data_IF_734837769096
#
_entry.id   IF_734837769096
#
_cell.length_a   1.000
_cell.length_b   1.000
_cell.length_c   1.000
_cell.angle_alpha   90.00
_cell.angle_beta   90.00
_cell.angle_gamma   90.00
#
_symmetry.space_group_name_H-M   'P 1'
#
loop_
_entity.id
_entity.type
_entity.pdbx_description
1 polymer ?
#
# COMPACT_ATOMS: atom_id res chain seq x y z
N UNK A 1 33.06 25.49 33.74
CA UNK A 1 32.26 25.61 34.98
C UNK A 1 32.23 23.99 35.26
N UNK A 2 32.12 23.68 36.70
CA UNK A 2 31.14 22.81 37.34
C UNK A 2 30.13 23.06 37.47
N UNK A 3 28.78 22.83 37.07
CA UNK A 3 27.66 22.78 37.19
C UNK A 3 27.68 22.95 38.47
N UNK A 4 26.72 24.34 38.65
CA UNK A 4 26.14 24.74 40.09
C UNK A 4 25.72 24.10 40.73
N UNK A 5 26.09 23.52 42.14
CA UNK A 5 25.66 22.33 43.00
C UNK A 5 23.91 22.51 43.44
N UNK A 6 22.73 21.74 43.20
CA UNK A 6 21.78 22.00 43.32
C UNK A 6 21.50 22.15 45.16
N UNK A 7 20.62 23.22 45.30
CA UNK A 7 20.75 23.98 46.75
C UNK A 7 19.12 23.39 47.16
N UNK A 8 18.80 23.40 48.32
CA UNK A 8 17.56 23.31 49.02
C UNK A 8 16.49 24.47 48.44
N UNK A 9 16.84 25.15 48.62
CA UNK A 9 16.41 26.85 48.18
C UNK A 9 15.65 26.78 46.43
N UNK A 10 17.12 26.26 45.83
CA UNK A 10 16.54 25.53 44.27
C UNK A 10 15.03 24.66 44.00
N UNK A 11 15.39 23.37 45.07
CA UNK A 11 14.64 22.66 44.98
C UNK A 11 12.77 23.26 45.58
N UNK A 12 13.53 23.96 46.25
CA UNK A 12 12.17 25.02 46.93
C UNK A 12 11.08 25.85 45.44
N UNK A 13 11.96 26.42 45.29
CA UNK A 13 11.51 27.45 43.85
C UNK A 13 11.08 26.94 42.94
N UNK A 14 11.41 25.32 42.22
CA UNK A 14 11.48 24.89 41.37
C UNK A 14 9.97 24.09 41.95
N UNK A 15 9.37 23.64 42.97
CA UNK A 15 8.14 22.94 43.25
C UNK A 15 7.22 24.30 43.50
N UNK A 16 7.97 25.46 44.08
CA UNK A 16 6.74 26.51 43.83
C UNK A 16 6.39 27.66 42.26
N UNK A 17 7.45 27.49 41.36
CA UNK A 17 7.47 27.69 40.00
C UNK A 17 6.28 26.70 39.47
N UNK A 18 6.40 25.25 39.81
CA UNK A 18 5.53 23.74 39.36
C UNK A 18 3.67 24.24 40.14
N UNK A 19 3.59 25.24 40.80
CA UNK A 19 2.47 25.57 41.90
C UNK A 19 2.12 24.31 42.83
N UNK A 20 3.30 24.07 43.15
CA UNK A 20 2.92 22.79 44.04
C UNK A 20 3.03 22.75 45.34
N UNK A 21 2.25 22.23 46.31
CA UNK A 21 2.99 22.05 47.72
C UNK A 21 3.47 20.82 48.12
N UNK A 22 3.97 21.46 49.44
CA UNK A 22 4.54 20.00 49.77
C UNK A 22 4.51 18.53 50.33
N UNK A 23 2.73 18.71 50.31
CA UNK A 23 1.89 17.75 50.04
C UNK A 23 1.49 16.92 48.77
N UNK A 24 1.73 17.83 47.87
CA UNK A 24 1.19 17.40 46.73
C UNK A 24 2.38 17.08 45.95
N UNK A 25 3.77 17.22 46.11
CA UNK A 25 5.21 17.56 45.92
C UNK A 25 5.38 15.42 46.65
N UNK A 26 4.72 15.77 47.86
CA UNK A 26 4.97 14.10 48.08
C UNK A 26 4.04 13.23 47.96
N UNK A 27 2.93 13.73 47.60
CA UNK A 27 2.47 12.46 46.71
C UNK A 27 2.56 12.13 45.27
N UNK A 28 3.55 13.01 44.66
CA UNK A 28 4.36 12.49 43.67
C UNK A 28 5.65 11.70 43.31
N UNK A 29 6.15 12.05 44.78
CA UNK A 29 7.85 11.98 44.65
C UNK A 29 8.17 10.61 45.95
N UNK A 30 6.88 9.95 46.14
CA UNK A 30 6.66 9.18 47.23
C UNK A 30 7.60 9.73 48.97
N UNK A 31 8.47 10.93 48.90
CA UNK A 31 9.26 10.84 49.77
C UNK A 31 8.17 11.49 50.77
N UNK A 32 8.51 11.35 51.91
CA UNK A 32 7.52 12.04 53.24
C UNK A 32 7.56 13.75 53.04
N UNK A 33 6.49 14.36 53.23
CA UNK A 33 6.53 15.75 53.21
C UNK A 33 7.75 16.37 54.48
N UNK A 34 7.68 15.78 55.54
CA UNK A 34 8.85 16.43 56.43
C UNK A 34 10.16 16.46 55.62
N UNK A 35 10.84 15.15 55.05
CA UNK A 35 11.53 14.85 54.21
C UNK A 35 12.41 16.03 52.76
N UNK A 36 11.28 16.02 52.46
CA UNK A 36 10.90 17.06 51.50
C UNK A 36 11.39 18.98 52.07
N UNK A 37 10.44 19.12 53.12
CA UNK A 37 10.96 20.22 54.01
C UNK A 37 12.34 20.20 54.19
N UNK A 38 12.81 19.40 54.68
CA UNK A 38 14.40 18.96 54.92
C UNK A 38 15.44 18.93 54.26
N UNK A 39 15.16 19.16 53.18
CA UNK A 39 15.73 19.23 52.03
C UNK A 39 15.54 20.43 51.28
N UNK A 40 14.47 20.94 50.90
CA UNK A 40 14.71 22.61 50.87
C UNK A 40 14.95 23.71 51.82
N UNK A 41 14.96 23.23 53.10
CA UNK A 41 15.29 24.20 53.95
C UNK A 41 16.77 23.68 54.16
N UNK A 42 17.96 22.78 53.28
CA UNK A 42 19.18 22.94 53.81
C UNK A 42 19.32 21.85 54.80
N UNK A 43 18.61 21.73 55.63
CA UNK A 43 18.62 20.39 57.18
C UNK A 43 19.41 19.54 56.73
N UNK A 44 18.79 19.09 55.57
CA UNK A 44 19.34 17.33 55.12
C UNK A 44 20.52 17.39 54.04
N UNK A 45 21.01 16.53 53.68
CA UNK A 45 22.14 16.67 52.72
C UNK A 45 21.29 16.40 51.29
N UNK A 46 21.06 16.73 50.21
CA UNK A 46 20.62 16.50 48.94
C UNK A 46 21.62 15.55 48.39
N UNK A 47 20.87 14.12 47.96
CA UNK A 47 21.42 13.18 47.20
C UNK A 47 21.12 12.93 45.93
N UNK A 48 22.05 12.38 45.42
CA UNK A 48 21.07 12.05 43.69
C UNK A 48 19.75 11.26 43.59
N UNK A 49 19.29 10.52 44.52
CA UNK A 49 17.98 9.99 44.51
C UNK A 49 17.06 11.25 44.60
N UNK A 50 17.27 12.26 45.19
CA UNK A 50 16.63 13.13 45.55
C UNK A 50 16.24 14.47 44.29
N UNK A 51 17.39 14.25 43.68
CA UNK A 51 17.40 15.31 42.83
C UNK A 51 16.20 14.30 41.33
N UNK A 52 16.54 13.12 41.28
CA UNK A 52 15.54 11.97 40.43
C UNK A 52 14.21 12.43 40.50
N UNK A 53 13.79 12.09 42.05
CA UNK A 53 12.85 11.98 42.29
C UNK A 53 11.74 13.67 41.91
N UNK A 54 13.01 14.84 42.16
CA UNK A 54 11.89 16.01 42.05
C UNK A 54 11.77 15.75 40.33
N UNK A 55 12.95 15.61 39.72
CA UNK A 55 13.06 15.94 38.19
C UNK A 55 11.99 15.13 37.45
N UNK A 56 12.00 13.89 38.19
CA UNK A 56 10.05 12.91 37.45
C UNK A 56 9.00 13.90 38.07
N UNK A 57 8.83 14.12 39.18
CA UNK A 57 7.04 15.02 39.43
C UNK A 57 7.77 15.87 39.02
N UNK A 58 8.73 17.09 38.55
CA UNK A 58 8.27 18.53 38.45
C UNK A 58 8.30 18.20 36.70
N UNK A 59 9.23 17.01 35.72
CA UNK A 59 9.19 17.27 34.42
C UNK A 59 11.18 17.41 34.62
N UNK A 60 11.49 17.39 33.21
CA UNK A 60 12.63 17.54 32.70
C UNK A 60 12.66 19.44 32.34
N UNK A 61 13.41 19.91 32.65
CA UNK A 61 13.31 21.46 32.69
C UNK A 61 13.38 22.56 34.18
N UNK A 62 12.69 21.64 35.24
CA UNK A 62 12.22 22.53 36.15
C UNK A 62 13.47 22.53 37.26
N UNK A 63 14.73 22.04 37.16
CA UNK A 63 15.60 21.85 38.32
C UNK A 63 17.07 21.78 37.85
N UNK A 64 17.42 21.04 36.77
CA UNK A 64 18.51 20.54 36.33
C UNK A 64 18.96 21.59 35.01
N UNK A 65 18.45 22.93 34.62
CA UNK A 65 18.83 23.40 33.75
C UNK A 65 17.77 24.94 33.70
N UNK A 66 18.86 25.71 35.02
CA UNK A 66 18.20 27.32 34.93
C UNK A 66 19.30 27.27 33.77
N UNK A 67 19.14 28.27 32.71
CA UNK A 67 20.00 28.39 31.70
C UNK A 67 20.22 30.09 32.22
N UNK A 68 21.66 30.82 32.03
CA UNK A 68 21.11 32.17 31.92
C UNK A 68 20.45 32.92 31.15
N UNK A 69 20.30 34.06 31.48
CA UNK A 69 18.97 34.75 30.01
C UNK A 69 19.32 34.48 28.61
N UNK A 70 20.76 34.36 28.38
CA UNK A 70 21.31 34.70 27.34
C UNK A 70 21.38 32.68 26.74
N UNK A 71 21.48 31.71 27.75
CA UNK A 71 20.80 30.43 27.02
C UNK A 71 19.56 30.33 26.90
N UNK A 72 18.30 31.08 27.31
CA UNK A 72 16.91 31.20 27.22
C UNK A 72 16.85 31.25 25.83
N UNK A 73 17.37 32.36 25.82
CA UNK A 73 17.44 33.13 23.95
C UNK A 73 18.19 32.59 22.74
N UNK A 74 19.00 31.66 23.33
CA UNK A 74 19.81 31.20 22.30
C UNK A 74 18.93 29.38 22.26
N UNK A 75 18.43 29.14 23.26
CA UNK A 75 17.45 27.89 23.07
C UNK A 75 16.03 28.29 22.23
N UNK A 76 15.77 29.64 22.52
CA UNK A 76 14.23 30.25 22.14
C UNK A 76 14.53 30.27 20.03
N UNK A 77 16.20 30.72 19.93
CA UNK A 77 16.27 31.08 18.30
C UNK A 77 16.59 29.41 18.30
N UNK A 78 17.10 28.29 18.59
CA UNK A 78 17.09 27.12 18.23
C UNK A 78 15.83 26.52 17.83
N UNK A 79 15.06 26.82 18.88
CA UNK A 79 13.11 26.25 18.39
C UNK A 79 12.79 27.15 17.32
N UNK A 80 13.21 28.27 17.23
CA UNK A 80 12.56 28.84 15.79
C UNK A 80 13.07 28.31 14.63
N UNK A 81 14.46 28.48 14.75
CA UNK A 81 15.27 27.58 13.55
C UNK A 81 14.79 26.44 12.88
N UNK A 82 14.09 25.68 13.90
CA UNK A 82 13.85 24.26 13.90
C UNK A 82 12.24 24.54 13.79
N UNK A 83 11.40 25.56 13.87
CA UNK A 83 10.27 25.63 13.55
C UNK A 83 9.96 26.54 12.23
N UNK A 84 10.92 26.85 11.40
CA UNK A 84 11.00 27.80 10.18
C UNK A 84 10.38 26.96 9.05
N UNK A 85 9.59 26.73 8.52
CA UNK A 85 9.27 26.25 6.94
C UNK A 85 9.07 27.02 6.20
N UNK A 86 9.27 26.55 5.07
CA UNK A 86 8.72 27.38 3.41
C UNK A 86 7.58 26.55 3.44
N UNK A 87 7.37 25.77 3.82
CA UNK A 87 6.24 24.94 3.44
C UNK A 87 4.75 25.03 4.13
N UNK A 88 3.62 25.52 4.09
CA UNK A 88 2.53 25.88 4.63
C UNK A 88 1.65 24.22 4.73
N UNK A 89 1.17 24.26 6.09
CA UNK A 89 0.44 22.96 5.96
C UNK A 89 -0.74 22.31 5.29
N UNK A 90 -1.22 23.71 4.82
CA UNK A 90 -2.30 23.60 3.41
C UNK A 90 -1.48 23.23 2.57
N UNK A 91 -0.28 23.65 1.98
CA UNK A 91 0.17 22.69 1.12
C UNK A 91 0.38 21.36 1.14
N UNK A 92 0.93 21.07 2.13
CA UNK A 92 0.93 19.30 2.34
C UNK A 92 0.13 18.39 2.20
N UNK A 93 -1.09 19.18 3.17
CA UNK A 93 -2.28 18.43 3.02
C UNK A 93 -3.05 18.45 1.29
N UNK A 94 -2.83 19.87 0.56
CA UNK A 94 -3.19 19.46 -0.80
C UNK A 94 -2.48 18.26 -1.63
N UNK A 95 -1.37 18.26 -1.05
CA UNK A 95 -0.19 16.98 -1.87
C UNK A 95 -0.74 15.66 -1.14
N UNK A 96 -1.22 15.36 -0.36
CA UNK A 96 -1.94 14.05 0.06
C UNK A 96 -3.13 14.19 0.21
N UNK A 97 -3.51 14.95 -0.26
CA UNK A 97 -4.89 14.77 -1.02
C UNK A 97 -5.12 13.98 -2.52
N UNK A 98 -4.30 14.90 -2.79
CA UNK A 98 -4.13 14.74 -4.95
C UNK A 98 -3.29 13.32 -4.69
N UNK A 99 -3.01 12.63 -3.87
CA UNK A 99 -2.43 11.48 -3.87
C UNK A 99 -3.39 10.59 -3.46
N UNK A 100 -4.18 10.92 -2.87
CA UNK A 100 -5.87 9.78 -2.77
C UNK A 100 -6.45 10.01 -4.11
N UNK A 101 -6.94 11.55 -4.47
CA UNK A 101 -7.52 11.80 -5.42
C UNK A 101 -7.06 10.71 -6.82
N UNK A 102 -5.68 10.73 -6.77
CA UNK A 102 -4.79 9.67 -8.38
C UNK A 102 -4.83 8.64 -7.96
N UNK A 103 -4.99 7.62 -6.83
CA UNK A 103 -5.14 6.36 -6.80
C UNK A 103 -6.49 6.09 -6.68
N UNK A 104 -7.74 6.90 -6.04
CA UNK A 104 -9.00 6.67 -6.23
C UNK A 104 -9.21 6.69 -8.26
N UNK A 105 -8.60 7.44 -8.90
CA UNK A 105 -8.90 7.76 -10.53
C UNK A 105 -7.68 6.49 -11.27
N UNK A 106 -7.29 5.72 -10.42
CA UNK A 106 -6.67 4.62 -11.22
C UNK A 106 -7.80 3.42 -11.97
N UNK A 107 -8.28 3.25 -11.34
CA UNK A 107 -9.83 2.21 -12.04
C UNK A 107 -10.15 2.93 -12.90
N UNK A 108 -10.35 4.26 -13.60
CA UNK A 108 -11.38 4.78 -14.30
C UNK A 108 -10.36 5.75 -15.52
N UNK A 109 -9.48 6.18 -15.06
CA UNK A 109 -8.18 6.87 -15.34
C UNK A 109 -7.18 6.48 -16.68
N UNK A 110 -6.99 6.46 -17.99
CA UNK A 110 -6.24 5.84 -18.96
C UNK A 110 -4.84 6.24 -17.76
N UNK A 111 -3.79 4.84 -18.00
CA UNK A 111 -2.78 5.13 -17.15
C UNK A 111 -1.70 5.62 -17.34
N UNK A 112 -1.78 6.60 -19.07
CA UNK A 112 -0.49 7.37 -19.42
C UNK A 112 -1.06 8.88 -19.13
N UNK A 113 -2.65 9.11 -19.28
CA UNK A 113 -3.22 10.52 -18.67
C UNK A 113 -2.89 10.29 -17.29
N UNK A 114 -2.90 9.09 -16.32
CA UNK A 114 -2.94 9.53 -14.87
C UNK A 114 -1.37 9.96 -14.81
N UNK A 115 -0.23 9.43 -15.76
CA UNK A 115 1.31 9.30 -15.16
C UNK A 115 1.68 11.05 -15.92
N UNK A 116 0.80 11.58 -16.46
CA UNK A 116 0.57 12.87 -16.70
C UNK A 116 0.24 13.91 -15.22
N UNK A 117 -0.46 13.73 -14.68
CA UNK A 117 -1.03 14.06 -13.30
C UNK A 117 -0.17 13.73 -12.60
N UNK A 118 0.47 12.79 -11.83
CA UNK A 118 1.09 12.10 -11.32
C UNK A 118 2.75 12.99 -11.53
N UNK A 119 3.22 13.02 -12.65
CA UNK A 119 4.51 13.74 -13.11
C UNK A 119 4.24 15.13 -12.16
N UNK A 120 3.09 15.43 -12.48
CA UNK A 120 2.87 17.37 -11.99
C UNK A 120 3.08 17.32 -10.44
N UNK A 121 2.40 16.28 -10.04
CA UNK A 121 2.83 16.69 -8.63
C UNK A 121 3.71 16.23 -8.10
N UNK A 122 4.68 15.45 -8.43
CA UNK A 122 6.16 15.10 -8.06
C UNK A 122 6.95 16.13 -8.22
N UNK A 123 7.39 16.73 -9.68
CA UNK A 123 7.77 18.26 -9.62
C UNK A 123 6.93 19.10 -9.07
N UNK A 124 5.82 19.24 -8.48
CA UNK A 124 5.70 20.35 -7.78
C UNK A 124 6.66 19.54 -6.00
N UNK A 125 6.05 18.99 -5.99
CA UNK A 125 6.99 18.28 -4.49
C UNK A 125 8.41 18.07 -4.23
N UNK A 126 9.16 17.81 -5.23
CA UNK A 126 10.24 18.33 -5.53
C UNK A 126 10.70 19.74 -5.25
N UNK A 127 10.34 20.63 -5.65
CA UNK A 127 10.36 21.99 -5.10
C UNK A 127 10.04 22.47 -3.82
N UNK A 128 9.28 21.90 -2.82
CA UNK A 128 9.17 21.61 -1.72
C UNK A 128 10.37 20.66 -1.05
N UNK A 129 11.00 20.10 -1.72
CA UNK A 129 11.85 18.86 -1.46
C UNK A 129 12.97 20.23 -1.33
N UNK A 130 13.01 21.02 -1.87
CA UNK A 130 14.36 22.21 -1.95
C UNK A 130 14.47 23.36 -0.79
N UNK A 131 12.99 23.19 -0.24
CA UNK A 131 12.54 24.66 0.62
C UNK A 131 13.17 24.08 2.21
N UNK A 132 13.12 25.51 3.25
CA UNK A 132 13.03 24.85 4.62
C UNK A 132 11.96 24.04 5.02
N UNK A 133 11.97 22.80 6.34
CA UNK A 133 10.93 22.10 5.99
C UNK A 133 11.46 21.61 7.82
N UNK A 134 10.44 21.35 8.84
CA UNK A 134 10.28 20.58 9.96
C UNK A 134 10.88 19.14 9.43
N UNK A 135 11.35 18.52 10.51
CA UNK A 135 11.59 16.86 9.85
C UNK A 135 10.10 15.98 9.66
N UNK A 136 9.15 16.60 10.75
CA UNK A 136 7.58 16.39 10.61
C UNK A 136 7.24 16.09 8.94
N UNK A 137 7.23 17.88 8.68
CA UNK A 137 7.06 18.18 7.18
C UNK A 137 7.35 17.15 6.24
N UNK A 138 9.04 17.16 6.44
CA UNK A 138 10.00 16.78 5.28
C UNK A 138 9.30 15.34 5.34
N UNK A 139 9.40 14.26 6.71
CA UNK A 139 9.06 12.70 6.42
C UNK A 139 7.25 12.66 5.94
N UNK A 140 6.38 13.82 6.15
CA UNK A 140 5.02 13.93 5.41
C UNK A 140 5.40 14.31 3.51
N UNK A 141 6.13 14.57 2.88
CA UNK A 141 6.66 14.87 2.03
C UNK A 141 7.18 13.75 1.09
N UNK A 142 8.17 13.07 2.10
CA UNK A 142 9.01 11.36 1.80
C UNK A 142 7.26 10.52 1.33
N UNK A 143 6.11 10.49 2.43
CA UNK A 143 5.58 9.68 2.43
C UNK A 143 4.83 9.87 0.81
N UNK A 144 4.50 11.20 0.79
CA UNK A 144 3.30 11.58 -0.61
C UNK A 144 4.44 11.55 -1.63
N UNK A 145 5.72 11.69 -1.82
CA UNK A 145 6.09 11.28 -3.05
C UNK A 145 5.82 9.60 -2.88
N UNK A 146 6.42 8.79 -2.09
CA UNK A 146 6.27 7.41 -2.24
C UNK A 146 5.22 6.60 -2.54
N UNK A 147 4.04 7.42 -2.08
CA UNK A 147 2.39 6.66 -2.80
C UNK A 147 2.67 7.40 -4.06
N UNK A 148 3.10 8.40 -4.70
CA UNK A 148 2.69 8.91 -5.94
C UNK A 148 3.77 8.25 -7.08
N UNK A 149 5.07 7.76 -6.33
CA UNK A 149 5.95 6.71 -7.00
C UNK A 149 5.86 5.72 -6.86
N UNK A 150 4.89 4.80 -6.20
CA UNK A 150 4.53 3.61 -6.26
C UNK A 150 3.24 3.31 -7.47
N UNK A 151 2.27 4.47 -7.43
CA UNK A 151 1.19 4.64 -8.26
C UNK A 151 1.97 4.59 -9.88
N UNK A 152 2.78 5.50 -10.00
CA UNK A 152 3.54 5.72 -11.46
C UNK A 152 3.66 4.27 -11.54
N UNK A 153 4.58 3.85 -10.86
CA UNK A 153 5.30 2.28 -11.16
C UNK A 153 3.63 1.33 -11.98
N UNK A 154 2.94 1.07 -10.63
CA UNK A 154 1.79 0.51 -11.29
C UNK A 154 1.45 1.00 -12.39
N UNK A 155 1.24 2.12 -12.78
CA UNK A 155 0.84 2.62 -14.57
C UNK A 155 1.76 2.60 -15.17
N UNK A 156 3.17 2.67 -14.83
CA UNK A 156 4.05 1.82 -16.08
C UNK A 156 3.81 0.09 -16.37
N UNK A 157 3.39 -0.68 -15.12
CA UNK A 157 3.55 -1.91 -15.01
C UNK A 157 2.07 -2.29 -16.11
N UNK A 158 1.02 -2.01 -15.88
CA UNK A 158 -0.21 -1.97 -16.73
C UNK A 158 0.10 -1.49 -18.40
N UNK A 159 1.37 -0.41 -18.42
CA UNK A 159 1.52 0.02 -19.91
C UNK A 159 2.73 -0.88 -20.25
N UNK A 160 3.27 -1.63 -19.79
CA UNK A 160 4.05 -2.71 -19.69
C UNK A 160 5.69 -1.86 -19.93
N UNK A 161 5.94 -0.63 -19.45
CA UNK A 161 7.41 -0.08 -19.76
C UNK A 161 8.25 -0.78 -18.22
N UNK A 162 8.58 -1.92 -18.43
CA UNK A 162 9.20 -2.83 -16.99
C UNK A 162 10.31 -1.38 -16.24
N UNK A 163 11.36 -1.27 -17.20
CA UNK A 163 12.05 -0.13 -16.52
C UNK A 163 11.97 1.15 -15.86
N UNK A 164 10.93 1.66 -16.65
CA UNK A 164 10.01 2.77 -16.19
C UNK A 164 9.62 2.33 -14.59
N UNK A 165 8.67 0.96 -14.34
CA UNK A 165 8.00 0.65 -13.45
C UNK A 165 9.07 0.42 -12.14
N UNK A 166 10.13 -0.34 -12.82
CA UNK A 166 11.41 -0.47 -11.44
C UNK A 166 11.39 0.51 -11.16
N UNK A 167 12.31 2.07 -11.43
CA UNK A 167 13.27 2.86 -11.08
C UNK A 167 11.83 3.83 -9.96
N UNK A 168 10.61 3.73 -10.42
CA UNK A 168 9.57 4.17 -10.11
C UNK A 168 9.23 3.33 -8.45
N UNK A 169 9.48 2.20 -8.73
CA UNK A 169 8.96 1.07 -7.17
C UNK A 169 10.56 1.02 -6.26
N UNK A 170 11.44 1.44 -7.34
CA UNK A 170 12.71 0.99 -6.60
C UNK A 170 12.68 2.87 -5.61
N UNK A 171 12.55 3.88 -6.28
CA UNK A 171 12.46 4.98 -5.65
C UNK A 171 11.09 5.22 -4.47
N UNK A 172 10.18 4.79 -4.45
CA UNK A 172 9.07 4.42 -3.48
C UNK A 172 9.25 3.55 -2.57
N UNK A 173 10.29 2.47 -2.66
CA UNK A 173 10.77 1.68 -1.60
C UNK A 173 12.32 2.49 -0.89
N UNK A 174 12.86 3.17 -1.58
CA UNK A 174 13.59 4.24 -0.54
C UNK A 174 13.16 5.04 0.31
N UNK A 175 12.36 5.69 -0.42
CA UNK A 175 11.47 6.84 0.47
C UNK A 175 10.28 6.27 1.38
N UNK A 176 10.18 5.01 1.43
CA UNK A 176 8.92 4.24 2.44
C UNK A 176 10.21 4.33 3.58
N UNK A 177 11.51 3.83 3.37
CA UNK A 177 12.38 3.27 4.28
C UNK A 177 13.07 5.04 4.97
N UNK A 178 13.26 5.89 4.49
CA UNK A 178 13.86 6.91 4.87
C UNK A 178 12.79 7.67 5.84
N UNK A 179 11.17 7.77 5.47
CA UNK A 179 10.32 7.73 6.16
C UNK A 179 9.63 6.75 7.12
N UNK A 180 10.55 5.65 7.05
CA UNK A 180 9.92 4.43 8.01
C UNK A 180 8.41 4.02 7.66
N UNK A 181 8.11 4.42 6.58
CA UNK A 181 6.47 3.99 6.06
C UNK A 181 6.40 2.67 5.76
N UNK A 182 6.28 1.58 6.80
CA UNK A 182 5.80 0.03 6.47
C UNK A 182 4.89 -0.45 5.40
N UNK A 183 3.79 0.72 5.31
CA UNK A 183 2.87 0.13 4.16
C UNK A 183 3.13 0.19 2.94
N UNK A 184 3.72 1.24 2.77
CA UNK A 184 4.62 1.89 1.39
C UNK A 184 5.38 0.59 0.62
N UNK A 185 6.17 0.22 1.79
CA UNK A 185 7.20 -1.04 1.70
C UNK A 185 6.74 -2.06 1.09
N UNK A 186 5.47 -2.57 2.04
CA UNK A 186 4.46 -3.34 1.50
C UNK A 186 3.90 -3.54 0.47
N UNK A 187 3.74 -2.42 -0.16
CA UNK A 187 2.86 -2.18 -1.32
C UNK A 187 3.46 -2.26 -2.57
N UNK A 188 4.98 -1.95 -2.48
CA UNK A 188 6.33 -2.07 -3.07
C UNK A 188 6.25 -3.43 -3.74
N UNK A 189 6.06 -4.36 -2.53
CA UNK A 189 6.88 -6.13 -2.46
C UNK A 189 5.46 -6.74 -3.27
N UNK A 190 4.05 -6.13 -2.61
CA UNK A 190 2.76 -6.91 -3.58
C UNK A 190 2.58 -6.03 -4.97
N UNK A 191 3.19 -4.81 -5.39
CA UNK A 191 3.07 -4.51 -7.05
C UNK A 191 4.29 -5.22 -7.55
N UNK A 192 5.14 -5.46 -7.61
CA UNK A 192 6.49 -6.50 -7.63
C UNK A 192 5.61 -7.81 -7.96
N UNK A 193 5.00 -8.29 -6.92
CA UNK A 193 4.59 -9.67 -6.68
C UNK A 193 3.47 -9.54 -7.80
N UNK A 194 2.78 -8.90 -8.14
CA UNK A 194 1.63 -8.29 -9.10
C UNK A 194 2.34 -9.13 -10.46
N UNK A 195 4.01 -8.42 -10.83
CA UNK A 195 4.46 -7.67 -11.85
C UNK A 195 4.56 -9.07 -12.34
N UNK A 196 5.39 -9.82 -11.52
CA UNK A 196 5.82 -11.32 -11.62
C UNK A 196 5.18 -12.27 -11.71
N UNK A 197 3.92 -12.56 -11.26
CA UNK A 197 2.44 -13.11 -11.23
C UNK A 197 2.20 -12.87 -13.05
N UNK A 198 2.01 -11.44 -13.47
CA UNK A 198 2.28 -11.04 -14.95
C UNK A 198 2.79 -11.81 -15.80
N UNK A 199 4.36 -11.86 -15.70
CA UNK A 199 5.22 -12.34 -16.50
C UNK A 199 5.23 -13.63 -16.33
N UNK A 200 4.48 -14.44 -15.49
CA UNK A 200 4.28 -15.99 -15.62
C UNK A 200 5.25 -16.70 -14.12
N UNK A 201 5.97 -15.57 -13.32
CA UNK A 201 7.16 -16.00 -12.46
C UNK A 201 6.51 -16.22 -11.35
N UNK A 202 5.48 -17.28 -10.98
CA UNK A 202 4.42 -17.89 -9.97
C UNK A 202 5.04 -17.57 -8.54
N UNK A 203 6.31 -18.59 -8.47
CA UNK A 203 7.10 -19.03 -7.59
C UNK A 203 7.67 -17.71 -6.18
N UNK A 204 7.81 -16.35 -7.28
CA UNK A 204 8.57 -15.20 -7.38
C UNK A 204 7.33 -14.10 -6.77
N UNK A 205 6.11 -14.50 -7.13
CA UNK A 205 4.97 -13.85 -6.92
C UNK A 205 3.95 -14.44 -5.63
N UNK A 206 4.77 -16.03 -5.38
CA UNK A 206 4.35 -15.91 -4.27
C UNK A 206 5.16 -15.44 -3.22
N UNK A 207 6.37 -15.84 -3.32
CA UNK A 207 7.61 -15.17 -2.80
C UNK A 207 7.57 -13.86 -1.78
N UNK A 208 7.32 -13.15 -3.00
CA UNK A 208 7.39 -11.41 -2.87
C UNK A 208 6.15 -11.08 -1.87
N UNK A 209 4.73 -11.87 -2.29
CA UNK A 209 3.84 -11.97 -1.61
C UNK A 209 3.67 -12.45 -0.39
N UNK A 210 3.92 -13.02 0.33
CA UNK A 210 4.43 -13.51 1.89
C UNK A 210 5.85 -12.40 2.12
N UNK A 211 6.46 -12.24 1.41
CA UNK A 211 7.77 -10.98 2.09
C UNK A 211 6.59 -9.62 2.28
N UNK A 212 5.62 -9.10 1.84
CA UNK A 212 4.80 -8.14 1.67
C UNK A 212 3.84 -8.69 3.15
N UNK A 213 3.31 -9.59 3.17
CA UNK A 213 2.94 -9.78 4.47
C UNK A 213 3.72 -9.93 5.36
N UNK A 214 5.00 -10.35 5.43
CA UNK A 214 5.82 -10.10 7.00
C UNK A 214 6.09 -8.34 7.34
N UNK A 215 6.13 -7.83 6.62
CA UNK A 215 6.50 -6.07 6.73
C UNK A 215 4.89 -5.01 6.66
N UNK A 216 4.03 -5.66 6.23
CA UNK A 216 2.67 -4.83 6.09
C UNK A 216 2.42 -4.87 7.31
N UNK A 217 2.24 -3.52 8.23
CA UNK A 217 1.51 -3.28 9.76
C UNK A 217 0.23 -4.58 9.74
N UNK A 218 -0.09 -5.20 10.27
CA UNK A 218 -0.93 -6.08 10.79
C UNK A 218 -2.67 -5.69 10.39
N UNK A 219 -3.73 -6.32 10.01
CA UNK A 219 -4.67 -5.69 9.33
C UNK A 219 -4.98 -4.62 8.13
N UNK A 220 -3.50 -3.95 7.83
CA UNK A 220 -3.38 -3.33 6.45
C UNK A 220 -3.99 -3.33 5.30
N UNK A 221 -4.28 -2.54 4.75
CA UNK A 221 -4.99 -2.96 3.25
C UNK A 221 -4.22 -3.88 2.20
N UNK A 222 -2.87 -3.01 2.44
CA UNK A 222 -1.53 -4.31 2.12
C UNK A 222 -1.37 -5.81 2.21
N UNK A 223 -1.58 -5.17 3.53
CA UNK A 223 -1.36 -6.80 4.24
C UNK A 223 -2.51 -8.52 3.89
N UNK A 224 -3.85 -7.45 3.73
CA UNK A 224 -4.61 -8.15 2.99
C UNK A 224 -4.83 -8.48 1.56
N UNK A 225 -4.37 -7.55 1.05
CA UNK A 225 -4.19 -7.54 -0.71
C UNK A 225 -2.86 -8.55 -0.52
N UNK A 226 -1.56 -8.46 0.03
CA UNK A 226 -0.57 -9.59 -0.44
C UNK A 226 -1.02 -11.01 -0.09
N UNK A 227 -2.22 -10.84 0.98
CA UNK A 227 -2.69 -12.04 1.12
C UNK A 227 -3.16 -12.83 0.02
N UNK A 228 -4.22 -11.60 -0.56
CA UNK A 228 -4.93 -12.15 -1.12
C UNK A 228 -4.27 -12.85 -3.19
N UNK A 229 -3.14 -12.05 -2.98
CA UNK A 229 -2.13 -12.21 -4.09
C UNK A 229 -1.14 -13.28 -3.95
N UNK A 230 -0.86 -13.92 -2.51
CA UNK A 230 -0.36 -15.11 -2.33
C UNK A 230 -1.38 -15.90 -3.06
N UNK A 231 -2.37 -16.21 -2.37
CA UNK A 231 -3.67 -16.99 -2.72
C UNK A 231 -3.69 -17.40 -4.82
N UNK A 232 -3.56 -15.83 -5.44
CA UNK A 232 -3.95 -16.47 -7.04
C UNK A 232 -2.81 -16.67 -7.72
N UNK A 233 -1.15 -16.42 -6.81
CA UNK A 233 0.23 -17.25 -7.14
C UNK A 233 -0.15 -18.64 -6.92
N UNK A 234 -0.64 -19.44 -5.94
CA UNK A 234 -0.53 -20.56 -5.45
C UNK A 234 -1.13 -21.38 -6.30
N UNK A 235 -2.67 -20.13 -6.87
CA UNK A 235 -3.53 -21.41 -7.98
C UNK A 235 -2.62 -21.26 -9.06
N UNK A 236 -2.40 -20.37 -9.65
CA UNK A 236 -1.06 -20.78 -10.93
C UNK A 236 -0.29 -21.75 -10.49
N UNK A 237 -0.14 -22.12 -9.35
CA UNK A 237 1.21 -23.21 -8.94
C UNK A 237 0.53 -24.64 -9.31
N UNK A 238 -0.80 -24.34 -8.97
CA UNK A 238 -1.68 -25.37 -9.08
C UNK A 238 -1.77 -26.24 -7.35
N UNK A 239 -1.94 -25.19 -6.56
CA UNK A 239 -1.38 -25.76 -5.50
C UNK A 239 -2.56 -25.22 -4.43
N UNK A 240 -3.86 -26.20 -4.57
CA UNK A 240 -5.14 -26.30 -4.15
C UNK A 240 -5.02 -25.95 -2.44
N UNK A 241 -4.51 -26.51 -1.90
CA UNK A 241 -4.35 -26.36 -0.82
C UNK A 241 -3.96 -25.14 0.17
N UNK A 242 -2.96 -24.31 -0.55
CA UNK A 242 -2.03 -23.17 -0.27
C UNK A 242 -3.40 -22.12 -0.59
N UNK A 243 -4.15 -22.29 -1.96
CA UNK A 243 -4.96 -21.41 -2.61
C UNK A 243 -6.09 -21.68 -1.70
N UNK A 244 -6.58 -22.11 -1.08
CA UNK A 244 -7.87 -22.68 -0.40
C UNK A 244 -7.85 -21.66 0.60
N UNK A 245 -6.30 -22.00 1.29
CA UNK A 245 -5.63 -21.78 2.82
C UNK A 245 -5.71 -19.95 2.66
N UNK A 246 -5.27 -19.71 1.82
CA UNK A 246 -5.19 -18.36 1.39
C UNK A 246 -6.47 -17.34 1.10
N UNK A 247 -7.71 -17.89 0.30
CA UNK A 247 -8.68 -17.58 0.54
C UNK A 247 -9.37 -17.26 1.48
N UNK A 248 -9.75 -18.35 2.48
CA UNK A 248 -9.84 -18.37 4.25
C UNK A 248 -9.13 -17.56 4.73
N UNK A 249 -8.26 -17.31 5.17
CA UNK A 249 -7.16 -16.23 5.14
C UNK A 249 -7.83 -14.79 5.08
N UNK A 250 -7.94 -14.38 3.87
CA UNK A 250 -8.58 -13.30 2.86
C UNK A 250 -9.95 -13.09 4.18
N UNK A 251 -11.32 -14.21 3.30
CA UNK A 251 -12.11 -14.25 4.29
C UNK A 251 -12.13 -13.62 5.42
N UNK A 252 -11.65 -13.92 6.51
CA UNK A 252 -11.48 -13.61 7.55
C UNK A 252 -11.09 -12.02 8.07
N UNK A 253 -9.56 -11.81 7.39
CA UNK A 253 -9.53 -10.85 7.54
C UNK A 253 -10.25 -9.69 6.79
N UNK A 254 -11.24 -9.86 5.67
CA UNK A 254 -12.55 -8.70 5.73
C UNK A 254 -13.60 -8.70 5.71
N UNK A 255 -13.67 -9.95 7.21
CA UNK A 255 -14.94 -10.29 7.72
C UNK A 255 -14.89 -9.25 9.16
N UNK A 256 -16.10 -7.95 8.77
CA UNK A 256 -16.17 -7.03 9.84
C UNK A 256 -15.29 -6.04 9.51
N UNK A 257 -14.55 -5.97 8.07
CA UNK A 257 -13.78 -5.17 7.78
C UNK A 257 -14.74 -4.03 7.29
N UNK A 258 -14.78 -2.53 7.82
CA UNK A 258 -15.81 -1.42 7.75
C UNK A 258 -15.39 -1.11 5.97
N UNK A 259 -16.49 -0.58 5.59
CA UNK A 259 -16.14 -0.51 3.99
C UNK A 259 -16.13 0.91 4.07
N UNK A 260 -14.23 1.14 3.07
CA UNK A 260 -14.04 2.67 3.29
C UNK A 260 -14.55 3.41 2.33
N UNK A 261 -14.37 4.67 3.39
CA UNK A 261 -15.10 6.03 2.56
C UNK A 261 -14.54 5.97 1.06
N UNK A 262 -13.52 5.48 0.67
CA UNK A 262 -13.39 5.58 -0.62
C UNK A 262 -12.54 4.23 -1.63
N UNK A 263 -13.82 3.70 -1.48
CA UNK A 263 -13.77 1.95 -1.86
C UNK A 263 -13.15 1.52 -3.28
N UNK A 264 -12.86 2.93 -4.29
CA UNK A 264 -12.31 2.78 -5.82
C UNK A 264 -10.62 3.70 -5.40
N UNK A 265 -10.14 3.88 -4.26
CA UNK A 265 -9.29 4.30 -3.94
C UNK A 265 -7.81 2.62 -4.04
N UNK A 266 -6.70 2.46 -5.08
CA UNK A 266 -5.86 1.74 -5.04
C UNK A 266 -5.58 0.66 -3.97
N UNK A 267 -4.67 1.89 -3.15
CA UNK A 267 -3.93 1.59 -2.04
C UNK A 267 -5.03 1.23 -0.98
N UNK A 268 -6.71 0.93 -0.37
CA UNK A 268 -7.42 1.01 0.40
C UNK A 268 -8.05 -0.35 -0.51
N UNK A 269 -7.98 -0.87 0.88
CA UNK A 269 -8.33 -2.34 0.21
C UNK A 269 -10.06 -2.69 0.58
N UNK A 270 -10.67 -2.73 -0.74
CA UNK A 270 -12.47 -2.34 -0.59
C UNK A 270 -12.76 -4.07 -0.06
N UNK A 271 -13.44 -4.03 0.39
CA UNK A 271 -13.72 -5.74 1.03
C UNK A 271 -14.58 -6.08 -0.03
N UNK A 272 -15.78 -5.35 -1.45
CA UNK A 272 -16.09 -6.16 -2.18
C UNK A 272 -15.42 -6.52 -3.19
N UNK A 273 -13.59 -6.30 -3.11
CA UNK A 273 -13.22 -6.49 -3.89
C UNK A 273 -12.76 -8.62 -3.46
N UNK A 274 -12.92 -8.63 -2.61
CA UNK A 274 -12.73 -9.83 -1.76
C UNK A 274 -13.37 -11.26 -3.12
N UNK A 275 -14.53 -10.96 -3.27
CA UNK A 275 -15.46 -11.91 -4.08
C UNK A 275 -14.65 -12.02 -5.88
N UNK A 276 -14.21 -10.67 -6.12
CA UNK A 276 -13.75 -10.59 -7.32
C UNK A 276 -12.25 -11.35 -7.69
N UNK A 277 -11.55 -11.29 -6.21
CA UNK A 277 -10.28 -12.20 -6.11
C UNK A 277 -10.40 -13.91 -5.67
N UNK A 278 -11.32 -14.14 -5.44
CA UNK A 278 -12.10 -15.53 -5.22
C UNK A 278 -12.20 -16.44 -6.35
N UNK A 279 -13.00 -15.06 -7.25
CA UNK A 279 -13.08 -15.71 -8.72
C UNK A 279 -12.10 -15.50 -9.72
N UNK A 280 -11.44 -14.75 -9.69
CA UNK A 280 -10.00 -14.95 -10.48
C UNK A 280 -8.93 -16.36 -9.58
N UNK A 281 -9.20 -16.57 -8.70
CA UNK A 281 -8.41 -16.98 -7.93
C UNK A 281 -8.66 -18.60 -8.03
N UNK A 282 -10.27 -18.80 -8.42
CA UNK A 282 -10.53 -20.37 -8.39
C UNK A 282 -10.51 -20.66 -9.86
N UNK A 283 -10.55 -19.92 -11.15
CA UNK A 283 -10.79 -19.49 -12.43
C UNK A 283 -9.31 -19.81 -12.52
N UNK A 284 -8.24 -19.65 -12.02
CA UNK A 284 -6.82 -19.81 -12.71
C UNK A 284 -6.71 -21.16 -11.84
N UNK A 285 -7.48 -21.89 -11.28
CA UNK A 285 -6.82 -23.15 -10.41
C UNK A 285 -7.79 -24.20 -11.13
N UNK A 286 -8.93 -23.37 -12.18
CA UNK A 286 -9.69 -25.03 -12.55
C UNK A 286 -10.49 -25.50 -11.79
N UNK A 287 -10.48 -24.48 -10.73
CA UNK A 287 -12.21 -25.42 -10.30
C UNK A 287 -13.45 -24.44 -10.93
N UNK A 288 -14.49 -25.45 -10.98
CA UNK A 288 -15.59 -25.01 -11.65
C UNK A 288 -16.35 -24.44 -10.98
N UNK A 289 -16.32 -23.57 -9.60
CA UNK A 289 -17.19 -23.12 -8.62
C UNK A 289 -16.91 -21.72 -9.17
N UNK A 290 -15.80 -21.71 -9.78
CA UNK A 290 -15.41 -19.99 -10.65
C UNK A 290 -16.45 -19.28 -11.01
N UNK A 291 -17.22 -20.27 -12.56
CA UNK A 291 -18.43 -19.75 -12.84
C UNK A 291 -19.36 -18.88 -12.47
N UNK A 292 -20.00 -19.12 -11.01
CA UNK A 292 -20.86 -18.81 -10.35
C UNK A 292 -20.36 -17.87 -9.28
N UNK A 293 -19.02 -17.65 -8.96
CA UNK A 293 -18.31 -16.54 -8.34
C UNK A 293 -18.31 -15.21 -9.76
N UNK A 294 -17.97 -15.72 -10.48
CA UNK A 294 -17.41 -14.82 -11.63
C UNK A 294 -18.91 -14.02 -11.80
N UNK A 295 -19.82 -14.83 -12.21
CA UNK A 295 -21.24 -14.39 -12.55
C UNK A 295 -21.74 -13.45 -11.73
N UNK A 296 -21.71 -14.13 -10.29
CA UNK A 296 -22.13 -12.67 -8.83
C UNK A 296 -20.81 -11.72 -8.99
N UNK A 297 -19.84 -11.73 -8.93
CA UNK A 297 -19.17 -10.65 -9.22
C UNK A 297 -19.81 -9.53 -10.36
N UNK A 298 -19.90 -10.26 -11.52
CA UNK A 298 -20.31 -9.09 -12.66
C UNK A 298 -21.71 -8.65 -12.26
N UNK A 299 -22.69 -9.39 -11.41
CA UNK A 299 -24.08 -8.91 -11.06
C UNK A 299 -24.19 -7.81 -10.49
N UNK A 300 -22.94 -7.66 -9.59
CA UNK A 300 -22.31 -6.78 -8.14
C UNK A 300 -21.85 -5.17 -8.92
N UNK A 301 -21.06 -5.99 -9.87
CA UNK A 301 -20.74 -4.53 -10.15
C UNK A 301 -21.06 -4.13 -10.84
N UNK A 302 -22.04 -4.57 -12.05
CA UNK A 302 -23.15 -3.73 -12.50
C UNK A 302 -24.41 -2.97 -11.46
N UNK A 303 -24.77 -3.78 -10.61
CA UNK A 303 -25.61 -3.12 -9.68
C UNK A 303 -24.87 -1.65 -8.87
N UNK A 304 -23.38 -1.82 -9.02
CA UNK A 304 -22.70 -0.69 -7.92
C UNK A 304 -23.15 0.60 -7.89
N UNK A 305 -23.12 1.59 -7.07
CA UNK A 305 -23.19 2.84 -7.31
C UNK A 305 -22.69 3.61 -8.29
N UNK A 306 -20.93 3.53 -8.13
CA UNK A 306 -19.82 3.62 -8.99
C UNK A 306 -19.71 3.02 -10.37
N UNK A 307 -19.34 3.39 -11.38
CA UNK A 307 -19.00 2.37 -12.16
C UNK A 307 -17.40 2.31 -12.25
N UNK A 308 -17.11 0.73 -11.95
CA UNK A 308 -16.02 0.39 -12.28
C UNK A 308 -14.92 -0.62 -13.19
N UNK A 309 -15.17 0.03 -14.63
CA UNK A 309 -14.69 -0.41 -15.92
C UNK A 309 -13.48 -1.01 -15.82
N UNK A 310 -12.57 -1.12 -15.31
CA UNK A 310 -11.50 -2.11 -15.30
C UNK A 310 -12.02 -3.32 -14.61
N UNK A 311 -12.44 -3.30 -13.38
CA UNK A 311 -12.86 -4.70 -12.56
C UNK A 311 -13.82 -5.24 -13.39
N UNK A 312 -14.94 -4.81 -14.34
CA UNK A 312 -15.68 -5.51 -15.18
C UNK A 312 -15.47 -5.95 -16.05
N UNK A 313 -13.99 -5.31 -16.99
CA UNK A 313 -13.49 -5.66 -17.95
C UNK A 313 -12.35 -7.34 -17.41
N UNK A 314 -12.01 -7.13 -16.37
CA UNK A 314 -11.16 -8.23 -15.67
C UNK A 314 -11.96 -9.45 -15.46
N UNK A 315 -13.42 -9.38 -14.27
CA UNK A 315 -14.50 -9.83 -14.11
C UNK A 315 -14.74 -10.66 -15.45
N UNK A 316 -15.25 -10.23 -16.25
CA UNK A 316 -15.64 -10.74 -18.22
C UNK A 316 -13.93 -12.06 -18.16
N UNK A 317 -13.15 -11.44 -18.28
CA UNK A 317 -11.73 -12.43 -18.25
C UNK A 317 -11.66 -13.44 -18.11
N UNK A 318 -12.27 -13.00 -16.36
CA UNK A 318 -12.08 -14.30 -15.51
C UNK A 318 -13.31 -15.40 -15.75
N UNK A 319 -14.75 -14.77 -15.92
CA UNK A 319 -15.92 -15.56 -16.32
C UNK A 319 -15.84 -15.98 -17.78
N UNK A 320 -14.72 -15.69 -18.91
CA UNK A 320 -14.60 -16.23 -20.16
C UNK A 320 -13.86 -17.58 -19.60
N UNK A 321 -12.97 -17.45 -18.84
CA UNK A 321 -11.29 -18.74 -18.80
C UNK A 321 -12.16 -19.74 -18.25
N UNK A 322 -12.96 -19.40 -17.14
CA UNK A 322 -14.25 -19.79 -16.07
C UNK A 322 -15.19 -21.48 -17.36
N UNK A 323 -15.72 -20.66 -17.97
CA UNK A 323 -16.45 -21.11 -19.25
C UNK A 323 -15.65 -21.75 -20.41
N UNK A 324 -14.40 -21.26 -20.34
CA UNK A 324 -14.02 -22.31 -21.23
C UNK A 324 -13.08 -23.09 -21.09
N UNK A 325 -13.38 -23.19 -19.51
CA UNK A 325 -12.92 -24.37 -18.56
C UNK A 325 -14.32 -25.26 -18.52
N UNK A 326 -15.18 -24.66 -18.68
CA UNK A 326 -16.93 -25.80 -18.46
C UNK A 326 -16.82 -25.97 -19.50
N UNK A 327 -16.23 -26.23 -20.59
CA UNK A 327 -16.78 -26.38 -22.10
C UNK A 327 -18.09 -25.41 -22.86
N UNK A 328 -17.95 -24.25 -22.21
CA UNK A 328 -18.87 -23.46 -23.18
C UNK A 328 -18.27 -22.48 -23.91
N UNK A 329 -17.48 -22.66 -25.27
CA UNK A 329 -16.70 -21.44 -25.48
C UNK A 329 -17.14 -19.98 -26.84
N UNK A 330 -18.68 -20.75 -26.76
CA UNK A 330 -19.97 -19.50 -27.26
C UNK A 330 -19.89 -18.90 -26.27
N UNK A 331 -20.34 -18.76 -25.00
CA UNK A 331 -20.65 -18.04 -23.82
C UNK A 331 -19.18 -17.33 -23.34
N UNK A 332 -17.83 -18.12 -23.59
CA UNK A 332 -16.76 -17.65 -22.87
C UNK A 332 -16.24 -16.35 -24.17
N UNK A 333 -16.24 -16.79 -25.44
CA UNK A 333 -16.14 -16.12 -26.48
C UNK A 333 -17.08 -14.41 -26.18
N UNK A 334 -18.20 -15.03 -25.67
CA UNK A 334 -19.29 -13.42 -25.68
C UNK A 334 -18.59 -12.36 -24.66
N UNK A 335 -18.06 -13.31 -23.61
CA UNK A 335 -17.95 -12.39 -22.27
C UNK A 335 -16.50 -11.24 -22.98
N UNK A 336 -15.69 -12.53 -23.20
CA UNK A 336 -14.03 -12.21 -23.50
C UNK A 336 -14.28 -11.33 -24.61
N UNK A 337 -14.93 -11.22 -25.32
CA UNK A 337 -15.56 -9.67 -26.80
C UNK A 337 -15.83 -8.68 -25.82
N UNK A 338 -16.73 -9.08 -24.90
CA UNK A 338 -17.42 -7.65 -24.20
C UNK A 338 -16.02 -6.95 -23.37
N UNK A 339 -15.15 -7.77 -23.00
CA UNK A 339 -14.31 -6.68 -21.99
C UNK A 339 -13.19 -6.50 -23.22
N UNK A 340 -12.95 -6.77 -24.16
CA UNK A 340 -11.95 -6.48 -25.30
C UNK A 340 -12.90 -5.11 -25.78
N UNK A 341 -14.39 -5.00 -26.19
CA UNK A 341 -14.65 -3.75 -26.92
C UNK A 341 -15.07 -3.00 -25.66
N UNK A 342 -14.74 -3.22 -24.46
CA UNK A 342 -15.11 -2.13 -23.29
C UNK A 342 -14.11 -1.02 -23.41
N UNK A 343 -12.61 -1.37 -24.35
CA UNK A 343 -11.44 -0.47 -24.17
C UNK A 343 -11.01 -0.09 -23.18
N UNK A 344 -11.20 -0.83 -22.00
CA UNK A 344 -10.79 -0.84 -20.74
C UNK A 344 -9.09 -1.82 -20.59
N UNK A 345 -9.01 -2.83 -21.20
CA UNK A 345 -7.74 -3.60 -20.74
C UNK A 345 -6.71 -2.79 -21.04
N UNK A 346 -5.54 -3.14 -20.37
CA UNK A 346 -4.38 -2.56 -20.32
C UNK A 346 -3.06 -3.55 -20.75
N UNK A 347 -1.97 -3.12 -21.52
CA UNK A 347 -1.19 -4.10 -21.37
C UNK A 347 -1.13 -5.26 -20.89
N UNK A 348 -0.96 -5.22 -19.24
CA UNK A 348 -0.90 -5.93 -18.30
C UNK A 348 -1.84 -7.40 -18.11
N UNK A 349 -3.07 -6.87 -18.91
CA UNK A 349 -3.99 -7.96 -18.96
C UNK A 349 -4.09 -8.29 -20.23
N UNK A 350 -2.92 -8.17 -20.73
CA UNK A 350 -3.33 -8.91 -22.13
C UNK A 350 -3.10 -10.63 -22.33
N UNK A 351 -2.32 -10.63 -21.71
CA UNK A 351 -1.66 -12.45 -21.75
C UNK A 351 -3.57 -13.22 -21.13
N UNK A 352 -3.76 -12.33 -19.95
CA UNK A 352 -5.42 -13.20 -19.73
C UNK A 352 -6.10 -13.24 -20.97
N UNK A 353 -6.58 -12.68 -21.62
CA UNK A 353 -7.29 -12.77 -22.72
C UNK A 353 -6.61 -14.02 -23.80
N UNK A 354 -5.69 -14.10 -23.55
CA UNK A 354 -4.52 -14.50 -25.03
C UNK A 354 -5.08 -16.09 -24.84
N UNK A 355 -5.24 -16.17 -23.07
CA UNK A 355 -5.46 -17.50 -22.58
C UNK A 355 -6.59 -17.84 -22.65
N UNK A 356 -7.76 -17.23 -22.36
CA UNK A 356 -9.15 -17.47 -22.74
C UNK A 356 -9.17 -17.50 -24.36
N UNK A 357 -8.74 -16.75 -25.28
CA UNK A 357 -8.58 -17.10 -26.51
C UNK A 357 -8.00 -18.84 -26.98
N UNK A 358 -6.69 -18.78 -26.16
CA UNK A 358 -6.20 -20.23 -26.68
C UNK A 358 -7.54 -21.41 -26.35
N UNK A 359 -7.89 -21.30 -24.89
CA UNK A 359 -9.00 -22.00 -24.48
C UNK A 359 -10.07 -22.27 -25.23
N UNK A 360 -10.63 -20.99 -25.99
CA UNK A 360 -12.32 -21.21 -27.01
C UNK A 360 -11.43 -21.77 -27.84
N UNK A 361 -10.20 -21.28 -28.89
CA UNK A 361 -9.31 -22.23 -29.95
C UNK A 361 -9.56 -23.75 -29.96
N UNK A 362 -9.38 -24.50 -28.73
CA UNK A 362 -9.10 -25.58 -28.51
C UNK A 362 -10.73 -26.51 -28.85
N UNK A 363 -11.73 -25.90 -28.91
CA UNK A 363 -13.11 -25.87 -29.02
C UNK A 363 -13.67 -24.88 -30.50
N UNK A 364 -13.63 -24.37 -30.59
CA UNK A 364 -14.41 -23.18 -31.63
C UNK A 364 -13.39 -22.40 -32.41
N UNK A 365 -12.99 -22.88 -33.30
CA UNK A 365 -12.08 -21.63 -34.38
C UNK A 365 -12.07 -20.20 -34.55
N UNK A 366 -13.66 -20.40 -34.93
CA UNK A 366 -14.06 -18.84 -35.30
C UNK A 366 -14.63 -18.05 -34.21
N UNK A 367 -15.26 -18.53 -33.35
CA UNK A 367 -15.34 -17.78 -32.45
C UNK A 367 -14.08 -17.11 -31.45
N UNK A 368 -13.19 -18.62 -31.49
CA UNK A 368 -11.87 -17.32 -30.90
C UNK A 368 -10.81 -16.12 -32.12
N UNK A 369 -11.17 -16.33 -33.52
CA UNK A 369 -11.18 -15.44 -34.46
C UNK A 369 -11.57 -14.12 -34.44
N UNK A 370 -12.91 -14.17 -34.28
CA UNK A 370 -13.71 -13.14 -33.70
C UNK A 370 -13.06 -12.62 -32.41
N UNK A 371 -12.93 -13.13 -31.58
CA UNK A 371 -12.55 -12.42 -30.41
C UNK A 371 -11.12 -12.00 -30.73
N UNK A 372 -10.70 -12.41 -31.50
CA UNK A 372 -8.54 -11.89 -31.70
C UNK A 372 -8.68 -10.78 -32.37
N UNK A 373 -9.44 -10.89 -33.52
CA UNK A 373 -9.88 -9.69 -34.29
C UNK A 373 -10.35 -8.62 -33.49
N UNK A 374 -11.25 -8.40 -32.94
CA UNK A 374 -12.03 -7.20 -31.71
C UNK A 374 -10.80 -6.75 -31.24
N UNK A 375 -9.70 -7.48 -30.68
CA UNK A 375 -8.58 -7.38 -29.83
C UNK A 375 -7.74 -6.52 -30.67
N UNK A 376 -7.23 -7.19 -31.81
CA UNK A 376 -6.55 -6.34 -33.01
C UNK A 376 -7.28 -5.04 -33.17
N UNK A 377 -8.38 -4.96 -33.37
CA UNK A 377 -8.26 -3.62 -33.92
C UNK A 377 -8.82 -2.60 -32.67
N UNK A 378 -8.64 -3.07 -31.53
CA UNK A 378 -9.39 -1.97 -30.35
C UNK A 378 -8.25 -1.53 -30.01
N UNK A 379 -7.00 -2.49 -29.73
CA UNK A 379 -5.77 -2.37 -28.93
C UNK A 379 -4.25 -2.19 -29.96
N UNK A 380 -4.20 -2.96 -30.94
CA UNK A 380 -3.03 -3.07 -32.08
C UNK A 380 -2.74 -2.37 -33.09
N UNK A 381 -4.11 -1.83 -33.72
CA UNK A 381 -4.39 -0.75 -34.86
C UNK A 381 -4.37 0.61 -34.80
N UNK A 382 -4.68 1.10 -32.93
CA UNK A 382 -4.14 2.28 -32.67
C UNK A 382 -2.79 2.58 -32.79
N UNK A 383 -1.98 1.68 -32.72
CA UNK A 383 -0.61 1.96 -32.27
C UNK A 383 0.52 2.31 -33.53
N UNK A 384 -0.06 3.23 -34.10
CA UNK A 384 0.91 4.07 -35.47
C UNK A 384 1.34 5.18 -34.71
N UNK A 385 1.66 4.95 -33.33
CA UNK A 385 2.28 6.26 -32.31
C UNK A 385 2.82 5.54 -31.15
N UNK A 386 3.58 4.93 -31.95
CA UNK A 386 4.69 3.55 -30.50
C UNK A 386 4.78 2.49 -30.96
N UNK A 387 6.16 2.68 -31.87
CA UNK A 387 6.97 1.10 -31.72
C UNK A 387 7.57 0.98 -30.10
N UNK A 388 7.09 -0.23 -29.92
CA UNK A 388 8.36 -1.45 -29.16
C UNK A 388 7.24 -2.36 -28.56
N UNK A 389 6.85 -3.46 -29.40
CA UNK A 389 6.41 -4.55 -28.56
C UNK A 389 5.73 -5.81 -28.97
N UNK A 390 6.42 -6.16 -30.39
CA UNK A 390 5.79 -7.12 -31.07
C UNK A 390 6.81 -8.41 -30.24
N UNK A 391 7.37 -8.75 -29.29
CA UNK A 391 8.36 -9.68 -29.06
C UNK A 391 7.96 -10.53 -28.03
N UNK A 392 7.02 -10.74 -27.59
CA UNK A 392 6.63 -10.91 -26.04
C UNK A 392 5.12 -11.63 -25.95
N UNK A 393 4.80 -11.94 -26.97
CA UNK A 393 3.38 -13.14 -26.82
C UNK A 393 4.05 -14.30 -26.75
N UNK A 394 4.67 -15.10 -25.74
CA UNK A 394 5.00 -16.34 -25.99
C UNK A 394 3.52 -17.11 -25.45
N UNK A 395 3.01 -18.62 -25.86
CA UNK A 395 2.14 -19.13 -24.84
C UNK A 395 3.00 -19.99 -23.95
N UNK A 396 2.31 -19.45 -22.90
CA UNK A 396 2.40 -20.29 -21.36
C UNK A 396 2.21 -21.94 -21.86
N UNK A 397 3.00 -22.87 -21.53
CA UNK A 397 3.05 -24.07 -21.85
C UNK A 397 1.94 -25.40 -20.54
N UNK A 398 1.11 -25.51 -20.88
CA UNK A 398 0.33 -26.10 -19.52
C UNK A 398 1.04 -26.98 -19.45
N UNK A 399 1.63 -27.68 -18.13
CA UNK A 399 1.68 -28.72 -18.14
C UNK A 399 1.10 -29.83 -17.61
N UNK A 400 1.01 -30.81 -18.66
CA UNK A 400 -0.34 -32.14 -18.49
C UNK A 400 0.23 -32.86 -17.32
N UNK A 401 -1.05 -33.29 -16.56
CA UNK A 401 -0.88 -34.12 -15.50
C UNK A 401 -0.53 -35.69 -15.69
N UNK A 402 0.52 -35.96 -15.24
CA UNK A 402 1.25 -37.06 -14.75
C UNK A 402 0.16 -38.37 -14.40
N UNK A 403 -0.17 -38.79 -15.54
CA UNK A 403 -1.14 -39.96 -15.31
C UNK A 403 -0.03 -40.83 -14.93
N UNK A 404 -0.29 -41.36 -13.71
CA UNK A 404 0.78 -42.77 -12.69
C UNK A 404 -0.27 -43.97 -13.11
N UNK A 405 -0.35 -44.12 -14.36
CA UNK A 405 -0.64 -45.66 -14.52
C UNK A 405 0.26 -46.58 -13.80
N UNK A 406 -0.19 -47.30 -12.53
CA UNK A 406 0.15 -48.39 -11.77
C UNK A 406 -0.92 -49.51 -12.22
N UNK A 407 -0.17 -50.16 -12.84
CA UNK A 407 -1.26 -51.96 -12.96
C UNK A 407 -0.21 -52.78 -13.29
N UNK A 408 -0.30 -53.95 -12.96
CA UNK A 408 0.02 -54.83 -11.74
C UNK A 408 1.32 -55.66 -11.89
#
# INVERSE_FOLDING_TARGET
MEPDPVTGARLRAAREAAGLSLSALSARTYLSKPLLGMLETGQRRIRPEHIAAYVSALGPGSLVFTEAADGEQAAAEWLRRVAVSDVGGDTLDRLEMAVDELAAGYPTIPPDDLLVQIRAHLGYAARLLDGKKTLTQHRRLLVAVGWLSLLASTCHIDLGELPAAAARGHLAWDLAAEAEHPEISAWCLETRAWQQLTDGRFVAAAELSRAAQAIAPEGSSAFIQATAQEGRASARLGDSEGTYGALRRVARLVSGWPMPDRPEHHFHYDPAKSDAYVATTLAWLGDPAAESYARHVLADLAAAPSARPRRIASANLDLGLALAAADKPDEAADVALAAVTSGRLVPSNYWRMSEVVTHIASRDQADAATVREAFHDTYLNQGSVGRVQRSRIRPLTIARPVRGGLQP
#
